data_IF_348669285777
#
_entry.id   IF_348669285777
#
_cell.length_a   1.000
_cell.length_b   1.000
_cell.length_c   1.000
_cell.angle_alpha   90.00
_cell.angle_beta   90.00
_cell.angle_gamma   90.00
#
_symmetry.space_group_name_H-M   'P 1'
#
loop_
_entity.id
_entity.type
_entity.pdbx_description
1 polymer ?
#
# COMPACT_ATOMS: atom_id res chain seq x y z
N UNK A 1 -1.77 -5.86 3.36
CA UNK A 1 -2.63 -4.58 2.92
C UNK A 1 -3.79 -4.49 3.65
N UNK A 2 -4.03 -3.29 3.71
CA UNK A 2 -5.76 -3.09 4.54
C UNK A 2 -6.79 -2.92 3.61
N UNK A 3 -6.79 -3.00 2.69
CA UNK A 3 -7.86 -3.23 1.68
C UNK A 3 -8.57 -4.33 1.91
N UNK A 4 -10.28 -3.82 1.53
CA UNK A 4 -11.55 -4.76 1.94
C UNK A 4 -12.36 -4.94 0.44
N UNK A 5 -11.40 -4.60 -0.49
CA UNK A 5 -12.09 -4.32 -1.83
C UNK A 5 -12.81 -5.73 -2.16
N UNK A 6 -12.11 -7.22 -1.85
CA UNK A 6 -12.90 -7.88 -2.50
C UNK A 6 -13.78 -8.64 -1.94
N UNK A 7 -13.77 -8.45 -0.04
CA UNK A 7 -14.84 -8.66 0.67
C UNK A 7 -16.13 -7.69 0.32
N UNK A 8 -15.99 -6.40 -0.16
CA UNK A 8 -16.68 -5.39 -0.37
C UNK A 8 -17.66 -5.79 -1.51
N UNK A 9 -17.48 -6.76 -2.52
CA UNK A 9 -18.13 -6.99 -3.85
C UNK A 9 -19.11 -8.35 -3.22
N UNK A 10 -17.86 -9.29 -2.18
CA UNK A 10 -19.17 -10.55 -1.34
C UNK A 10 -20.12 -9.56 -0.80
N UNK A 11 -20.38 -8.63 -0.34
CA UNK A 11 -21.55 -8.10 0.68
C UNK A 11 -22.32 -8.17 -0.66
N UNK A 12 -22.29 -7.96 -1.81
CA UNK A 12 -23.54 -8.09 -2.88
C UNK A 12 -24.12 -8.97 -3.03
N UNK A 13 -23.75 -10.18 -2.51
CA UNK A 13 -24.20 -11.59 -2.29
C UNK A 13 -24.99 -11.79 -1.18
N UNK A 14 -24.49 -11.22 0.04
CA UNK A 14 -24.82 -11.10 1.47
C UNK A 14 -26.05 -10.10 1.73
N UNK A 15 -26.24 -8.87 0.78
CA UNK A 15 -27.54 -8.24 0.47
C UNK A 15 -28.29 -8.74 0.47
N UNK A 16 -29.18 -8.09 1.64
CA UNK A 16 -30.99 -8.14 1.73
C UNK A 16 -31.97 -7.83 0.89
N UNK A 17 -31.77 -6.41 0.34
CA UNK A 17 -32.00 -6.38 -1.01
C UNK A 17 -31.85 -6.51 -2.30
N UNK A 18 -32.79 -6.60 -3.32
CA UNK A 18 -32.75 -7.06 -4.44
C UNK A 18 -31.94 -6.32 -5.38
N UNK A 19 -31.70 -4.70 -4.99
CA UNK A 19 -31.12 -3.85 -5.82
C UNK A 19 -30.47 -2.89 -4.47
N UNK A 20 -28.84 -3.20 -4.33
CA UNK A 20 -28.13 -2.69 -3.29
C UNK A 20 -27.61 -0.95 -3.64
N UNK A 21 -28.56 0.09 -3.10
CA UNK A 21 -28.55 0.99 -2.78
C UNK A 21 -27.72 1.18 -0.97
N UNK A 22 -26.93 1.21 -0.96
CA UNK A 22 -26.52 1.61 0.40
C UNK A 22 -26.33 2.99 1.23
N UNK A 23 -27.07 4.40 0.73
CA UNK A 23 -27.81 5.07 0.54
C UNK A 23 -28.63 5.23 1.18
N UNK A 24 -29.48 4.65 0.30
CA UNK A 24 -30.95 4.67 1.35
C UNK A 24 -31.47 3.64 1.78
N UNK A 25 -31.01 2.81 1.48
CA UNK A 25 -31.33 1.41 2.48
C UNK A 25 -30.63 0.95 3.48
N UNK A 26 -29.46 1.89 3.10
CA UNK A 26 -28.25 2.02 4.92
C UNK A 26 -28.14 2.95 5.14
N UNK A 27 -29.10 3.78 5.50
CA UNK A 27 -28.84 5.07 5.85
C UNK A 27 -27.86 5.92 7.34
N UNK A 28 -28.04 4.64 8.19
CA UNK A 28 -27.71 5.04 9.37
C UNK A 28 -26.24 3.67 9.34
N UNK A 29 -26.11 3.69 8.56
CA UNK A 29 -24.66 2.49 8.52
C UNK A 29 -23.44 3.29 8.00
N UNK A 30 -22.11 3.41 9.03
CA UNK A 30 -21.29 4.00 8.38
C UNK A 30 -20.61 3.16 6.83
N UNK A 31 -20.83 4.41 5.91
CA UNK A 31 -19.81 4.01 4.16
C UNK A 31 -18.48 4.51 4.45
N UNK A 32 -17.74 4.06 5.46
CA UNK A 32 -16.49 3.91 5.00
C UNK A 32 -15.96 5.48 6.55
N UNK A 33 -15.73 4.89 7.34
CA UNK A 33 -14.28 5.95 8.06
C UNK A 33 -14.94 6.96 9.16
N UNK A 34 -16.00 7.79 9.06
CA UNK A 34 -16.53 8.52 9.57
C UNK A 34 -17.70 7.69 10.45
N UNK A 35 -17.36 7.66 11.91
CA UNK A 35 -17.98 6.85 12.74
C UNK A 35 -19.87 7.16 12.86
N UNK A 36 -20.50 6.09 12.77
CA UNK A 36 -21.85 5.81 13.53
C UNK A 36 -22.03 4.47 13.60
N UNK A 37 -22.66 3.52 14.66
CA UNK A 37 -23.09 2.91 15.74
C UNK A 37 -23.35 1.61 15.21
N UNK A 38 -23.59 1.68 14.00
CA UNK A 38 -24.60 -0.11 13.48
C UNK A 38 -23.38 -0.32 12.38
N UNK A 39 -23.20 -1.84 12.02
CA UNK A 39 -23.06 -2.21 10.98
C UNK A 39 -24.41 -2.55 9.82
N UNK A 40 -23.91 -2.74 8.51
CA UNK A 40 -25.23 -2.83 7.48
C UNK A 40 -25.17 -4.47 7.64
N UNK A 41 -26.50 -5.01 7.63
CA UNK A 41 -27.23 -6.66 7.42
C UNK A 41 -25.71 -7.11 6.45
N UNK A 42 -25.17 -6.92 5.50
CA UNK A 42 -24.43 -7.37 4.52
C UNK A 42 -22.69 -7.36 4.93
N UNK A 43 -22.57 -6.47 6.14
CA UNK A 43 -21.30 -6.35 6.58
C UNK A 43 -21.15 -7.67 7.68
N UNK A 44 -21.30 -8.89 7.25
CA UNK A 44 -20.94 -9.98 8.35
C UNK A 44 -20.00 -10.74 8.10
N UNK A 45 -19.02 -10.12 7.76
CA UNK A 45 -17.87 -10.89 7.54
C UNK A 45 -16.98 -9.73 7.87
N UNK A 46 -17.27 -8.46 8.56
CA UNK A 46 -16.15 -7.67 9.22
C UNK A 46 -15.94 -8.36 10.66
N UNK A 47 -14.69 -8.29 10.87
CA UNK A 47 -13.70 -7.39 9.92
C UNK A 47 -12.44 -8.37 9.33
N UNK A 48 -12.76 -9.27 8.82
CA UNK A 48 -12.23 -9.93 7.81
C UNK A 48 -11.52 -9.22 6.91
N UNK A 49 -9.82 -9.35 6.07
CA UNK A 49 -9.37 -8.36 5.01
C UNK A 49 -9.07 -9.29 4.45
N UNK A 50 -8.75 -8.52 3.51
CA UNK A 50 -8.94 -9.33 1.71
C UNK A 50 -7.63 -10.17 1.97
N UNK A 51 -6.31 -10.24 2.64
CA UNK A 51 -5.27 -10.92 2.68
C UNK A 51 -5.38 -12.09 3.23
N UNK A 52 -6.29 -12.20 4.35
CA UNK A 52 -6.42 -13.46 5.04
C UNK A 52 -7.54 -13.96 4.56
N UNK A 53 -8.63 -13.47 3.67
CA UNK A 53 -9.75 -13.88 2.86
C UNK A 53 -9.08 -14.93 1.30
N UNK A 54 -7.88 -14.56 1.04
CA UNK A 54 -7.54 -15.25 0.13
C UNK A 54 -6.29 -15.62 0.60
N UNK A 55 -5.57 -15.90 1.32
CA UNK A 55 -4.80 -16.71 1.90
C UNK A 55 -5.30 -17.82 2.56
N UNK A 56 -6.66 -18.01 2.89
CA UNK A 56 -7.20 -19.38 3.34
C UNK A 56 -7.37 -19.98 1.92
N UNK A 57 -7.83 -19.24 0.78
CA UNK A 57 -8.28 -19.64 -1.10
C UNK A 57 -7.15 -20.29 -1.76
N UNK A 58 -6.12 -19.22 -1.76
CA UNK A 58 -4.71 -19.13 -2.99
C UNK A 58 -4.29 -20.11 -2.33
N UNK A 59 -3.21 -21.07 -3.11
CA UNK A 59 -1.95 -22.13 -3.21
C UNK A 59 -1.03 -21.07 -3.53
N UNK A 60 0.19 -21.01 -2.95
CA UNK A 60 1.76 -20.60 -3.20
C UNK A 60 2.02 -20.69 -4.91
N UNK A 61 1.85 -19.31 -5.11
CA UNK A 61 1.91 -19.13 -7.28
C UNK A 61 0.26 -18.72 -7.66
N UNK A 62 -0.27 -18.96 -6.91
CA UNK A 62 -1.88 -18.59 -7.24
C UNK A 62 -1.58 -16.99 -6.78
N UNK A 63 -3.16 -16.31 -7.91
CA UNK A 63 -3.34 -15.22 -8.07
C UNK A 63 -5.11 -15.18 -7.91
N UNK A 64 -5.50 -14.49 -6.64
CA UNK A 64 -6.83 -13.73 -7.32
C UNK A 64 -7.17 -13.69 -8.54
N UNK A 65 -8.68 -12.99 -8.78
CA UNK A 65 -8.98 -12.27 -9.91
C UNK A 65 -9.05 -10.69 -10.21
N UNK A 66 -8.57 -10.45 -11.40
CA UNK A 66 -8.09 -8.87 -10.93
C UNK A 66 -9.55 -7.82 -10.63
N UNK A 67 -9.16 -7.08 -10.35
CA UNK A 67 -10.02 -6.12 -9.74
C UNK A 67 -9.81 -4.25 -9.84
N UNK A 68 -11.06 -3.41 -10.40
CA UNK A 68 -10.15 -2.22 -10.07
C UNK A 68 -10.27 -1.80 -8.95
N UNK A 69 -9.19 -0.84 -8.73
CA UNK A 69 -9.10 -0.33 -7.49
C UNK A 69 -9.59 1.08 -7.66
N UNK A 70 -11.39 1.39 -6.19
CA UNK A 70 -11.39 2.40 -6.02
C UNK A 70 -10.80 3.67 -5.07
N UNK A 71 -9.68 3.35 -4.80
CA UNK A 71 -8.87 4.09 -3.98
C UNK A 71 -8.93 5.90 -4.54
N UNK A 72 -9.66 6.81 -3.65
CA UNK A 72 -9.74 7.68 -3.73
C UNK A 72 -8.60 8.76 -4.21
N UNK A 73 -7.06 8.55 -4.13
CA UNK A 73 -5.97 8.88 -4.57
C UNK A 73 -5.73 9.16 -6.32
N UNK A 74 -6.84 7.92 -6.80
CA UNK A 74 -6.40 7.34 -8.20
C UNK A 74 -7.45 8.75 -8.83
N UNK A 75 -8.21 9.77 -8.12
CA UNK A 75 -9.01 10.33 -8.48
C UNK A 75 -8.28 11.75 -9.26
N UNK A 76 -7.19 11.67 -8.92
CA UNK A 76 -5.94 12.48 -8.61
C UNK A 76 -4.91 12.40 -10.46
N UNK A 77 -5.69 11.31 -10.68
CA UNK A 77 -3.69 10.33 -11.68
C UNK A 77 -5.17 10.53 -12.87
N UNK A 78 -6.18 11.10 -13.29
CA UNK A 78 -6.76 11.23 -14.80
C UNK A 78 -7.20 10.09 -14.98
N UNK A 79 -6.83 9.62 -16.67
CA UNK A 79 -7.62 8.10 -16.89
C UNK A 79 -6.60 7.25 -16.68
N UNK A 80 -5.50 6.97 -15.58
CA UNK A 80 -4.56 5.97 -15.01
C UNK A 80 -5.49 5.44 -14.45
N UNK A 81 -5.82 4.56 -14.84
CA UNK A 81 -6.87 3.30 -14.57
C UNK A 81 -5.89 2.21 -13.92
N UNK A 82 -5.70 1.85 -12.49
CA UNK A 82 -5.45 0.59 -11.74
C UNK A 82 -6.39 -0.24 -11.67
N UNK A 83 -5.61 -1.41 -11.95
CA UNK A 83 -6.08 -2.92 -11.43
C UNK A 83 -4.79 -3.40 -10.42
N UNK A 84 -5.69 -4.35 -9.74
CA UNK A 84 -4.97 -5.08 -8.68
C UNK A 84 -5.53 -6.56 -8.82
N UNK A 85 -4.47 -7.49 -8.22
CA UNK A 85 -4.65 -8.87 -7.76
C UNK A 85 -4.09 -9.31 -6.31
N UNK A 86 -4.68 -10.15 -5.20
CA UNK A 86 -3.66 -10.69 -4.41
C UNK A 86 -3.15 -11.90 -5.04
N UNK A 87 -2.21 -12.44 -4.83
CA UNK A 87 -0.90 -13.11 -5.18
C UNK A 87 -0.22 -14.16 -3.66
N UNK A 88 -0.34 -15.31 -3.55
CA UNK A 88 -0.04 -15.77 -2.36
C UNK A 88 1.39 -16.21 -3.11
N UNK A 89 2.48 -15.53 -2.15
CA UNK A 89 3.82 -15.95 -2.99
C UNK A 89 4.43 -16.24 -2.03
N UNK A 90 3.69 -17.62 -1.21
CA UNK A 90 4.54 -18.80 -0.61
C UNK A 90 4.47 -17.87 1.27
N UNK A 91 5.39 -17.32 1.13
CA UNK A 91 5.40 -16.61 3.05
C UNK A 91 3.90 -15.89 3.09
N UNK A 92 3.57 -15.06 2.58
CA UNK A 92 2.39 -14.79 2.72
C UNK A 92 1.58 -14.29 1.48
N UNK A 93 0.10 -13.28 1.64
CA UNK A 93 -0.36 -12.81 0.66
C UNK A 93 -0.18 -11.51 0.24
N UNK A 94 0.32 -10.97 -1.00
CA UNK A 94 0.79 -9.77 -0.98
C UNK A 94 -0.10 -9.16 -2.74
N UNK A 95 -1.06 -7.89 -1.76
CA UNK A 95 -1.41 -7.27 -3.13
C UNK A 95 -0.19 -6.58 -4.61
N UNK A 96 -0.54 -6.96 -5.56
CA UNK A 96 -0.24 -6.27 -6.58
C UNK A 96 -0.61 -5.71 -7.41
N UNK A 97 -0.60 -4.20 -7.30
CA UNK A 97 -1.08 -2.86 -8.11
C UNK A 97 -0.49 -2.81 -9.72
N UNK A 98 -1.16 -3.12 -10.51
CA UNK A 98 -0.69 -2.48 -12.11
C UNK A 98 -1.76 -1.80 -12.75
N UNK A 99 -0.81 -0.99 -13.90
CA UNK A 99 -2.01 0.14 -14.94
C UNK A 99 -2.86 -1.18 -15.49
N UNK A 100 -3.70 -0.78 -16.12
CA UNK A 100 -4.65 -1.23 -16.81
C UNK A 100 -4.29 -1.85 -17.76
N UNK A 101 -3.24 -1.23 -18.87
CA UNK A 101 -2.30 -1.48 -20.11
C UNK A 101 -1.42 -2.99 -19.55
N UNK A 102 -1.45 -3.01 -18.32
CA UNK A 102 -0.51 -4.07 -18.06
C UNK A 102 -1.71 -5.37 -17.68
N UNK A 103 -2.88 -4.88 -17.23
CA UNK A 103 -4.10 -6.31 -16.61
C UNK A 103 -5.27 -6.52 -17.70
N UNK A 104 -5.04 -5.65 -19.42
CA UNK A 104 -5.53 -6.32 -20.24
C UNK A 104 -4.37 -7.24 -21.42
N UNK A 105 -3.12 -6.53 -21.05
CA UNK A 105 -2.16 -7.41 -22.13
C UNK A 105 -1.80 -8.57 -21.12
N UNK A 106 -2.59 -10.48 -21.74
CA UNK A 106 -2.21 -11.50 -20.93
C UNK A 106 -0.76 -11.41 -21.07
N UNK A 107 -0.19 -11.50 -22.03
CA UNK A 107 1.35 -11.61 -21.89
C UNK A 107 2.60 -11.18 -20.69
N UNK A 108 1.61 -9.87 -21.18
CA UNK A 108 2.68 -8.81 -20.31
C UNK A 108 2.59 -9.45 -19.00
N UNK A 109 0.89 -9.36 -18.33
CA UNK A 109 0.37 -9.82 -16.93
C UNK A 109 1.55 -10.64 -16.60
N UNK A 110 1.24 -12.08 -16.89
CA UNK A 110 1.96 -13.22 -16.94
C UNK A 110 3.48 -13.03 -16.75
N UNK A 111 4.31 -12.23 -17.50
CA UNK A 111 5.23 -12.19 -17.13
C UNK A 111 5.82 -11.11 -16.23
N UNK A 112 4.73 -9.99 -15.76
CA UNK A 112 5.42 -8.93 -14.54
C UNK A 112 4.91 -10.01 -13.45
N UNK A 113 3.44 -10.96 -13.33
CA UNK A 113 3.43 -11.67 -12.10
C UNK A 113 4.80 -12.84 -12.32
N UNK A 114 5.43 -13.50 -12.61
CA UNK A 114 6.51 -14.31 -13.05
C UNK A 114 7.76 -13.81 -12.65
N UNK A 115 8.04 -12.47 -13.29
CA UNK A 115 9.10 -11.66 -12.87
C UNK A 115 9.18 -11.58 -11.36
N UNK A 116 8.26 -10.73 -10.65
CA UNK A 116 7.53 -11.05 -9.59
C UNK A 116 7.73 -12.30 -8.06
N UNK A 117 7.02 -13.23 -8.79
CA UNK A 117 7.87 -14.47 -8.26
C UNK A 117 8.71 -14.89 -8.10
N UNK A 118 9.84 -15.02 -9.19
CA UNK A 118 11.05 -15.05 -9.11
C UNK A 118 12.21 -14.08 -8.08
N UNK A 119 11.90 -12.85 -7.75
CA UNK A 119 12.48 -11.81 -7.37
C UNK A 119 11.89 -12.26 -5.55
N UNK A 120 10.74 -12.57 -5.37
CA UNK A 120 10.58 -13.48 -3.91
C UNK A 120 11.12 -14.15 -3.77
N UNK A 121 11.35 -15.29 -4.67
CA UNK A 121 12.01 -16.90 -4.45
C UNK A 121 13.36 -16.46 -4.29
N UNK A 122 14.37 -15.80 -5.15
CA UNK A 122 15.49 -15.24 -4.87
C UNK A 122 16.17 -14.50 -3.52
N UNK A 123 14.67 -13.76 -2.75
CA UNK A 123 14.87 -12.90 -1.45
C UNK A 123 14.05 -13.83 -0.35
N UNK A 124 14.01 -15.28 -0.67
CA UNK A 124 13.71 -16.19 0.48
C UNK A 124 12.35 -15.33 1.03
N UNK A 125 11.31 -14.71 -0.28
CA UNK A 125 10.28 -14.51 0.63
C UNK A 125 9.77 -13.36 0.46
N UNK A 126 10.60 -11.64 0.39
CA UNK A 126 10.23 -10.93 0.06
C UNK A 126 11.35 -10.09 -1.41
N UNK A 127 10.77 -9.15 -2.46
CA UNK A 127 11.20 -9.19 -3.37
C UNK A 127 12.68 -8.24 -3.60
N UNK A 128 13.58 -8.97 -4.14
CA UNK A 128 15.14 -8.54 -3.36
C UNK A 128 15.72 -6.99 -4.25
N UNK A 129 14.65 -6.88 -5.38
CA UNK A 129 14.90 -5.32 -5.62
C UNK A 129 14.33 -4.39 -4.57
N UNK A 130 12.99 -4.71 -4.12
CA UNK A 130 12.18 -4.18 -2.82
C UNK A 130 13.42 -3.76 -1.87
N UNK A 131 13.94 -5.01 -1.43
CA UNK A 131 14.90 -5.47 -0.20
C UNK A 131 16.51 -4.08 -0.19
N UNK A 132 16.52 -4.16 -1.38
CA UNK A 132 18.29 -3.68 -2.02
C UNK A 132 17.48 -1.83 -1.72
N UNK A 133 16.29 -2.01 -2.91
CA UNK A 133 15.78 0.02 -3.01
C UNK A 133 15.34 0.63 -0.95
N UNK A 134 14.98 -0.68 -0.27
CA UNK A 134 14.77 -0.06 1.35
C UNK A 134 16.47 0.40 1.45
N UNK A 135 17.93 -0.93 1.33
CA UNK A 135 18.48 -0.84 2.14
C UNK A 135 19.21 1.06 1.27
N UNK A 136 19.24 1.00 -0.21
CA UNK A 136 19.76 1.82 -0.53
C UNK A 136 19.01 3.37 -0.12
N UNK A 137 17.62 3.66 0.20
CA UNK A 137 17.12 4.38 0.36
C UNK A 137 17.60 5.32 2.26
N UNK A 138 18.45 4.21 3.03
CA UNK A 138 18.37 4.70 4.54
C UNK A 138 19.14 5.50 4.53
N UNK A 139 18.71 6.86 4.87
CA UNK A 139 19.36 7.86 5.08
C UNK A 139 20.33 7.89 6.90
N UNK A 140 21.48 7.64 6.21
CA UNK A 140 22.36 7.28 7.49
C UNK A 140 23.10 8.70 8.47
N UNK A 141 23.74 8.81 9.55
CA UNK A 141 23.98 9.61 10.24
C UNK A 141 24.95 10.12 9.48
N UNK A 142 26.05 9.60 9.25
CA UNK A 142 26.84 10.21 8.37
C UNK A 142 25.85 11.50 6.77
N UNK A 143 25.49 10.51 6.56
CA UNK A 143 24.93 11.11 5.09
C UNK A 143 24.08 12.60 5.76
N UNK A 144 23.06 13.04 6.74
CA UNK A 144 22.50 13.46 7.45
C UNK A 144 23.75 14.62 8.00
N UNK A 145 25.02 14.37 8.18
CA UNK A 145 25.83 15.77 8.74
C UNK A 145 26.21 16.48 7.60
N UNK A 146 26.68 15.70 6.52
CA UNK A 146 26.97 16.07 5.12
C UNK A 146 26.47 16.84 4.40
N UNK A 147 24.64 16.36 4.67
CA UNK A 147 24.00 17.31 4.03
C UNK A 147 24.23 19.00 4.91
N UNK A 148 23.59 18.73 6.56
CA UNK A 148 24.03 19.66 7.25
C UNK A 148 25.26 20.78 7.11
N UNK A 149 26.27 20.09 7.54
CA UNK A 149 27.39 20.88 7.11
C UNK A 149 27.84 21.30 5.37
N UNK A 150 26.95 21.15 4.25
CA UNK A 150 26.78 22.03 3.10
C UNK A 150 25.66 22.68 3.00
N UNK A 151 24.52 22.79 3.77
CA UNK A 151 23.64 23.62 4.07
C UNK A 151 24.02 25.02 4.76
N UNK A 152 24.76 24.31 5.94
CA UNK A 152 25.63 25.54 6.63
C UNK A 152 26.83 26.34 6.14
N UNK A 153 27.68 25.84 5.22
CA UNK A 153 28.47 26.45 4.44
C UNK A 153 27.73 27.41 3.26
N UNK A 154 26.61 26.89 2.44
CA UNK A 154 26.00 27.58 1.64
C UNK A 154 25.35 28.71 2.42
N UNK A 155 24.89 28.64 3.52
CA UNK A 155 24.05 29.96 4.38
C UNK A 155 24.80 30.78 4.65
N UNK A 156 26.28 30.57 5.55
CA UNK A 156 27.43 31.34 5.61
C UNK A 156 27.89 31.97 4.31
N UNK A 157 28.00 31.47 2.75
CA UNK A 157 27.87 32.20 1.71
C UNK A 157 27.11 32.90 1.19
N UNK A 158 25.59 32.33 1.65
CA UNK A 158 24.94 33.69 1.52
C UNK A 158 24.70 35.13 2.33
N UNK A 159 25.73 35.00 3.29
CA UNK A 159 25.59 36.48 4.19
C UNK A 159 25.20 35.96 5.54
N UNK A 160 24.69 34.81 6.18
CA UNK A 160 24.37 34.62 7.49
C UNK A 160 25.51 34.46 8.55
N UNK A 161 25.31 34.92 9.54
CA UNK A 161 26.37 34.80 10.63
C UNK A 161 25.57 34.31 11.11
N UNK A 162 26.67 33.43 12.42
CA UNK A 162 25.85 32.32 13.48
C UNK A 162 25.27 31.52 13.21
N UNK A 163 25.30 30.50 12.21
CA UNK A 163 24.76 29.09 11.33
C UNK A 163 25.41 28.17 12.59
N UNK A 164 24.15 27.89 13.42
CA UNK A 164 24.50 26.70 14.48
C UNK A 164 23.16 25.75 14.54
N UNK A 165 23.91 24.65 15.20
CA UNK A 165 22.65 23.32 15.83
C UNK A 165 21.99 24.11 16.53
N UNK A 166 20.18 24.06 16.61
CA UNK A 166 19.27 23.98 17.58
C UNK A 166 19.77 23.26 19.07
N UNK A 167 19.41 23.93 20.00
CA UNK A 167 19.44 23.25 21.18
C UNK A 167 18.76 21.88 21.00
N UNK A 168 17.84 21.87 20.41
CA UNK A 168 16.97 20.29 20.39
C UNK A 168 17.61 19.63 19.62
N UNK A 169 17.87 19.98 18.55
CA UNK A 169 19.04 18.60 17.85
C UNK A 169 20.28 18.46 18.70
N UNK A 170 20.90 19.39 18.99
CA UNK A 170 22.37 18.34 20.21
C UNK A 170 21.74 17.91 21.21
N UNK A 171 20.81 18.07 21.19
CA UNK A 171 19.99 16.63 22.39
C UNK A 171 20.10 15.40 21.82
N UNK A 172 19.44 15.65 20.53
CA UNK A 172 18.93 14.32 19.50
C UNK A 172 20.53 13.37 19.51
N UNK A 173 20.93 14.16 18.79
CA UNK A 173 22.55 13.60 18.85
C UNK A 173 23.34 12.74 19.75
N UNK A 174 23.01 13.23 21.43
CA UNK A 174 23.59 13.08 22.34
C UNK A 174 22.53 11.44 22.91
N UNK A 175 21.40 11.13 22.43
CA UNK A 175 20.75 10.32 22.59
C UNK A 175 21.05 9.21 21.67
N UNK A 176 22.09 8.83 20.89
CA UNK A 176 22.15 7.76 19.99
C UNK A 176 23.23 7.35 20.66
N UNK A 177 23.91 7.30 21.61
CA UNK A 177 25.12 6.31 22.10
C UNK A 177 24.58 5.26 22.82
#
# INVERSE_FOLDING_TARGET
>A
SRSSESLSFLRLKACIYDEPDCVSNCPNVGLGGFGFTEKAPCQSFEPLRDVVFWGSILQPGQRSPLWQSSARILDLYGDNIIYFCYVNVGTEVARIDMPEWVAEDEEMLELVLGMMLAQVQKGYGYPVVLAEAHNQAVVRGGDRASFFALLEQEMIKAGLKNVGTSYKETRKRGSIA
#
